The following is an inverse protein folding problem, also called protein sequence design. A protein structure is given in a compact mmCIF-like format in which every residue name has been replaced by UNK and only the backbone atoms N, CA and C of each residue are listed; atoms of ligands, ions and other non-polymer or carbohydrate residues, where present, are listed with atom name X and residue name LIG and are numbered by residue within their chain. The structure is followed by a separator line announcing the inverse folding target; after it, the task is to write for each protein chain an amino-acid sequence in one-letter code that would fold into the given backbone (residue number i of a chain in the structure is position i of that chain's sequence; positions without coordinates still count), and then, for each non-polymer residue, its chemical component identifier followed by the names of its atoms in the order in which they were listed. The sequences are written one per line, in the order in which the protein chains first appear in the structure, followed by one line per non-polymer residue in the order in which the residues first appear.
data_IF_505479801593
#
_entry.id   IF_505479801593
#
_cell.length_a   1.000
_cell.length_b   1.000
_cell.length_c   1.000
_cell.angle_alpha   90.00
_cell.angle_beta   90.00
_cell.angle_gamma   90.00
#
_symmetry.space_group_name_H-M   'P 1'
#
loop_
_entity.id
_entity.type
_entity.pdbx_description
1 polymer ?
#
# COMPACT_ATOMS: atom_id res chain seq x y z
N UNK A 1 -32.05 7.52 -24.52
CA UNK A 1 -30.51 7.40 -24.80
C UNK A 1 -30.24 7.21 -26.00
N UNK A 2 -29.36 7.96 -26.44
CA UNK A 2 -28.57 7.67 -27.71
C UNK A 2 -27.67 8.45 -27.45
N UNK A 3 -26.39 7.20 -27.68
CA UNK A 3 -25.07 7.48 -27.55
C UNK A 3 -24.61 7.81 -29.16
N UNK A 4 -24.98 8.94 -29.41
CA UNK A 4 -24.26 8.99 -30.89
C UNK A 4 -23.36 8.16 -31.49
N UNK A 5 -23.63 7.09 -32.21
CA UNK A 5 -23.31 5.73 -32.45
C UNK A 5 -21.92 6.94 -33.92
N UNK A 6 -21.59 7.70 -33.74
CA UNK A 6 -21.10 8.02 -34.83
C UNK A 6 -19.36 8.11 -34.47
N UNK A 7 -19.02 6.98 -35.39
CA UNK A 7 -17.42 6.82 -35.11
C UNK A 7 -16.98 8.88 -35.30
N UNK A 8 -15.98 8.83 -34.71
CA UNK A 8 -15.36 10.36 -34.32
C UNK A 8 -14.40 10.12 -35.65
N UNK A 9 -14.43 11.42 -36.24
CA UNK A 9 -13.76 11.55 -37.65
C UNK A 9 -13.21 12.64 -37.55
N UNK A 10 -12.26 13.36 -38.27
CA UNK A 10 -11.19 14.28 -38.48
C UNK A 10 -11.35 14.56 -40.00
N UNK A 11 -11.48 15.73 -40.41
CA UNK A 11 -11.53 16.27 -41.90
C UNK A 11 -10.62 15.22 -42.57
N UNK A 12 -11.29 14.36 -43.02
CA UNK A 12 -10.30 13.40 -43.77
C UNK A 12 -9.96 12.28 -43.39
N UNK A 13 -9.76 11.74 -42.31
CA UNK A 13 -9.78 10.89 -41.40
C UNK A 13 -11.15 10.24 -40.28
N UNK A 14 -10.93 8.61 -40.62
CA UNK A 14 -11.83 8.08 -39.53
C UNK A 14 -11.15 7.68 -38.70
N UNK A 15 -11.11 7.76 -36.93
CA UNK A 15 -10.88 7.60 -36.05
C UNK A 15 -11.46 6.36 -35.12
N UNK A 16 -10.61 5.47 -34.91
CA UNK A 16 -11.38 4.41 -33.43
C UNK A 16 -11.28 5.19 -32.41
N UNK A 17 -12.05 5.08 -31.69
CA UNK A 17 -12.51 5.72 -29.97
C UNK A 17 -11.00 5.81 -29.56
N UNK A 18 -10.20 4.97 -29.69
CA UNK A 18 -8.93 5.07 -28.50
C UNK A 18 -8.62 5.87 -29.49
N UNK A 19 -8.03 6.26 -30.35
CA UNK A 19 -7.25 7.69 -31.51
C UNK A 19 -8.26 8.68 -30.71
N UNK A 20 -9.29 9.04 -30.92
CA UNK A 20 -10.15 10.05 -30.39
C UNK A 20 -10.07 10.37 -29.35
N UNK A 21 -10.11 9.66 -28.18
CA UNK A 21 -9.97 9.98 -26.53
C UNK A 21 -8.46 10.71 -26.10
N UNK A 22 -7.83 10.15 -26.91
CA UNK A 22 -6.21 10.13 -27.00
C UNK A 22 -5.89 11.36 -27.54
N UNK A 23 -6.01 11.89 -28.59
CA UNK A 23 -6.49 13.04 -28.81
C UNK A 23 -7.06 14.11 -28.35
N UNK A 24 -7.98 13.92 -28.07
CA UNK A 24 -9.03 14.23 -26.44
C UNK A 24 -8.05 15.03 -25.17
N UNK A 25 -7.63 14.01 -25.03
CA UNK A 25 -6.37 14.90 -23.81
C UNK A 25 -5.15 15.24 -24.05
N UNK A 26 -5.11 15.44 -25.32
CA UNK A 26 -3.40 15.91 -25.75
C UNK A 26 -4.07 17.26 -25.73
N UNK A 27 -2.66 18.29 -24.50
CA UNK A 27 -3.04 19.61 -24.54
C UNK A 27 -1.15 19.81 -24.26
N UNK A 28 -1.38 21.15 -24.87
CA UNK A 28 -0.17 22.25 -25.09
C UNK A 28 -0.40 22.92 -26.00
N UNK A 29 1.20 23.49 -26.07
CA UNK A 29 1.63 25.11 -27.47
C UNK A 29 1.17 24.59 -28.35
N UNK A 30 0.46 24.78 -29.35
CA UNK A 30 0.06 24.57 -30.98
C UNK A 30 1.54 25.23 -31.34
N UNK A 31 2.00 24.34 -31.97
CA UNK A 31 3.43 25.06 -32.81
C UNK A 31 3.47 25.62 -33.95
N UNK A 32 1.93 26.33 -34.47
CA UNK A 32 2.02 27.12 -35.89
C UNK A 32 0.99 27.94 -35.18
N UNK A 33 0.02 28.08 -34.29
CA UNK A 33 -0.53 29.58 -33.75
C UNK A 33 -0.05 30.22 -32.24
N UNK A 34 0.58 28.81 -31.45
CA UNK A 34 0.80 29.69 -30.43
C UNK A 34 -0.56 29.35 -29.09
N UNK A 35 -2.02 28.42 -29.88
CA UNK A 35 -2.39 27.99 -28.71
C UNK A 35 -2.51 27.49 -27.97
N UNK A 36 -2.65 27.72 -26.34
CA UNK A 36 -2.40 26.85 -25.14
C UNK A 36 -3.67 26.23 -24.83
N UNK A 37 -4.32 24.75 -25.63
CA UNK A 37 -4.77 24.12 -25.07
C UNK A 37 -5.16 22.88 -25.77
N UNK A 38 -6.24 22.66 -26.26
CA UNK A 38 -6.29 21.32 -26.72
C UNK A 38 -5.88 20.73 -28.22
N UNK A 39 -4.80 20.20 -28.28
CA UNK A 39 -4.33 19.79 -29.35
C UNK A 39 -4.24 18.40 -29.92
N UNK A 40 -5.97 17.84 -30.26
CA UNK A 40 -6.62 16.75 -30.67
C UNK A 40 -5.88 16.09 -32.31
N UNK A 41 -5.34 17.36 -33.39
CA UNK A 41 -5.55 17.09 -34.66
C UNK A 41 -3.17 16.59 -34.63
N UNK A 42 -3.56 17.15 -36.01
CA UNK A 42 -2.54 16.97 -36.89
C UNK A 42 -2.11 17.81 -38.57
N UNK A 43 -1.04 18.75 -38.42
CA UNK A 43 -1.17 19.48 -39.92
C UNK A 43 -1.38 19.02 -40.80
N UNK A 44 -0.89 17.39 -40.59
CA UNK A 44 -0.99 16.60 -41.73
C UNK A 44 -0.59 15.23 -41.71
N UNK A 45 -0.79 13.82 -42.36
CA UNK A 45 -0.56 12.16 -42.13
C UNK A 45 1.32 12.16 -41.87
N UNK A 46 2.31 13.57 -42.27
CA UNK A 46 3.18 13.20 -42.10
C UNK A 46 4.02 13.80 -40.42
N UNK A 47 3.45 14.82 -40.05
CA UNK A 47 4.05 15.62 -39.23
C UNK A 47 3.53 14.98 -37.98
N UNK A 48 4.54 14.14 -36.90
CA UNK A 48 3.46 13.42 -35.71
C UNK A 48 2.86 14.64 -34.48
N UNK A 49 3.73 15.99 -34.80
CA UNK A 49 3.20 17.56 -33.96
C UNK A 49 1.44 17.14 -33.47
N UNK A 50 1.13 17.25 -32.60
CA UNK A 50 -0.05 17.98 -32.25
C UNK A 50 -0.83 19.45 -32.59
N UNK A 51 -1.68 19.36 -32.91
CA UNK A 51 -1.69 20.88 -33.32
C UNK A 51 -3.40 21.26 -32.86
N UNK A 52 -3.83 22.30 -32.82
CA UNK A 52 -5.22 23.02 -32.20
C UNK A 52 -6.30 22.44 -33.17
N UNK A 53 -7.24 22.55 -32.72
CA UNK A 53 -8.91 22.37 -34.01
C UNK A 53 -8.80 23.21 -34.83
N UNK A 54 -8.23 24.78 -34.94
CA UNK A 54 -8.21 25.24 -36.03
C UNK A 54 -6.93 25.41 -37.16
N UNK A 55 -6.11 25.03 -36.61
CA UNK A 55 -4.54 24.71 -37.26
C UNK A 55 -5.21 23.01 -37.77
N UNK A 56 -5.71 22.15 -37.56
CA UNK A 56 -6.43 20.90 -37.91
C UNK A 56 -7.37 21.25 -38.94
N UNK A 57 -8.00 22.12 -38.82
CA UNK A 57 -9.64 22.53 -39.84
C UNK A 57 -10.66 21.53 -39.29
N UNK A 58 -10.65 21.27 -38.00
CA UNK A 58 -11.41 20.30 -37.41
C UNK A 58 -12.60 21.52 -36.86
N UNK A 59 -13.43 21.82 -37.37
CA UNK A 59 -14.89 22.47 -37.25
C UNK A 59 -15.79 22.14 -35.94
N UNK A 60 -15.84 21.45 -35.03
CA UNK A 60 -16.30 21.29 -34.34
C UNK A 60 -15.85 21.83 -32.52
N UNK A 61 -16.48 22.60 -32.68
CA UNK A 61 -16.28 22.87 -30.79
C UNK A 61 -16.29 22.18 -29.62
N UNK A 62 -15.24 22.27 -28.71
CA UNK A 62 -15.23 21.11 -27.81
C UNK A 62 -14.95 21.93 -26.53
N UNK A 63 -15.41 23.21 -26.35
CA UNK A 63 -16.00 23.99 -25.05
C UNK A 63 -17.16 23.36 -24.09
N UNK A 64 -16.65 23.53 -23.23
CA UNK A 64 -17.63 23.19 -22.30
C UNK A 64 -18.60 23.96 -21.83
N UNK A 65 -19.78 24.23 -21.90
CA UNK A 65 -20.82 25.18 -21.83
C UNK A 65 -20.80 26.04 -20.10
N UNK A 66 -20.50 25.36 -19.72
CA UNK A 66 -20.13 25.65 -18.02
C UNK A 66 -18.93 26.79 -17.69
N UNK A 67 -17.97 25.69 -18.08
CA UNK A 67 -16.30 26.32 -17.29
C UNK A 67 -15.93 26.49 -19.05
N UNK A 68 -16.02 26.22 -19.57
CA UNK A 68 -15.51 27.03 -21.04
C UNK A 68 -13.94 26.21 -21.37
N UNK A 69 -13.46 25.16 -20.62
CA UNK A 69 -12.22 24.15 -20.72
C UNK A 69 -12.73 23.34 -22.25
N UNK A 70 -11.69 24.01 -22.91
CA UNK A 70 -11.63 22.48 -24.39
C UNK A 70 -11.14 21.13 -23.56
N UNK A 71 -12.33 20.13 -24.26
CA UNK A 71 -11.78 19.18 -24.43
C UNK A 71 -13.01 17.90 -24.88
N UNK A 72 -12.82 16.95 -24.20
CA UNK A 72 -14.14 16.28 -24.78
C UNK A 72 -15.50 16.60 -23.95
N UNK A 73 -16.42 16.81 -24.92
CA UNK A 73 -17.86 16.80 -24.21
C UNK A 73 -18.60 15.66 -24.12
N UNK A 74 -19.10 15.70 -22.57
CA UNK A 74 -19.37 14.23 -21.75
C UNK A 74 -21.02 13.64 -22.76
N UNK A 75 -21.86 15.14 -22.09
CA UNK A 75 -22.96 15.22 -22.16
C UNK A 75 -23.17 16.21 -22.39
N UNK A 76 -24.66 16.41 -23.10
CA UNK A 76 -25.16 17.89 -23.34
C UNK A 76 -24.58 19.39 -23.30
N UNK A 77 -23.33 19.38 -24.09
CA UNK A 77 -22.43 20.49 -24.03
C UNK A 77 -21.66 20.78 -22.81
N UNK A 78 -21.47 20.04 -21.75
CA UNK A 78 -20.56 19.45 -20.74
C UNK A 78 -19.63 18.72 -20.70
N UNK A 79 -18.73 19.09 -20.54
CA UNK A 79 -17.30 18.46 -20.04
C UNK A 79 -17.79 17.49 -18.79
N UNK A 80 -17.10 16.70 -18.89
CA UNK A 80 -16.95 15.07 -17.45
C UNK A 80 -17.17 15.61 -16.76
N UNK A 81 -16.46 16.70 -16.41
CA UNK A 81 -16.09 17.14 -15.13
C UNK A 81 -17.17 18.09 -14.17
N UNK A 82 -17.63 18.83 -14.85
CA UNK A 82 -19.10 19.27 -15.03
C UNK A 82 -20.15 18.92 -15.04
N UNK A 83 -20.59 17.67 -15.92
CA UNK A 83 -22.00 16.74 -15.47
C UNK A 83 -21.42 15.99 -13.97
N UNK A 84 -19.71 15.48 -13.89
CA UNK A 84 -19.96 14.90 -12.68
C UNK A 84 -20.81 15.84 -11.58
N UNK A 85 -20.23 16.85 -11.34
CA UNK A 85 -20.87 18.07 -10.33
C UNK A 85 -22.21 18.30 -10.23
N UNK A 86 -22.39 18.40 -11.10
CA UNK A 86 -24.22 18.68 -11.19
C UNK A 86 -24.47 16.89 -11.00
N UNK A 87 -24.10 16.07 -11.30
CA UNK A 87 -24.39 14.54 -10.59
C UNK A 87 -24.36 13.99 -9.28
N UNK A 88 -23.49 14.78 -9.10
CA UNK A 88 -23.23 14.59 -7.02
C UNK A 88 -24.23 15.57 -6.60
N UNK A 89 -23.76 16.75 -6.87
CA UNK A 89 -24.52 17.81 -6.43
C UNK A 89 -26.24 17.59 -5.74
N UNK A 90 -26.97 17.18 -7.29
CA UNK A 90 -27.98 16.39 -7.07
C UNK A 90 -28.41 15.14 -6.15
N UNK A 91 -27.23 14.33 -5.81
CA UNK A 91 -27.03 13.09 -5.35
C UNK A 91 -26.97 13.23 -3.23
N UNK A 92 -26.05 14.38 -3.21
CA UNK A 92 -25.61 14.11 -1.75
C UNK A 92 -25.30 15.67 -1.18
N UNK A 93 -25.77 16.77 -2.05
CA UNK A 93 -25.98 18.46 -1.17
C UNK A 93 -27.59 19.34 -1.44
N UNK A 94 -28.17 18.04 -2.05
CA UNK A 94 -29.39 18.66 -2.34
C UNK A 94 -30.08 18.14 -1.42
N UNK A 95 -30.95 18.74 -0.29
CA UNK A 95 -31.45 18.41 1.06
C UNK A 95 -30.52 17.35 2.14
N UNK A 96 -29.62 17.62 1.70
CA UNK A 96 -28.23 17.25 2.37
C UNK A 96 -28.73 17.83 4.14
N UNK A 97 -28.21 16.57 5.21
CA UNK A 97 -28.30 17.00 6.63
C UNK A 97 -26.87 18.35 6.58
N UNK A 98 -25.97 18.33 5.77
CA UNK A 98 -24.85 19.37 6.26
C UNK A 98 -24.80 19.21 4.77
N UNK A 99 -24.95 20.44 3.75
CA UNK A 99 -24.66 20.49 2.99
C UNK A 99 -23.17 21.25 2.65
N UNK A 100 -22.59 21.91 3.39
CA UNK A 100 -21.25 22.28 3.19
C UNK A 100 -20.75 20.74 3.49
N UNK A 101 -20.43 20.02 3.92
CA UNK A 101 -19.01 19.18 4.35
C UNK A 101 -19.91 18.65 2.90
N UNK A 102 -20.94 18.33 2.55
CA UNK A 102 -21.20 17.29 1.39
C UNK A 102 -20.77 18.23 -0.32
N UNK A 103 -20.62 19.74 0.10
CA UNK A 103 -19.96 20.27 -1.04
C UNK A 103 -18.46 20.12 -1.06
N UNK A 104 -17.94 19.76 -0.34
CA UNK A 104 -16.88 19.52 0.07
C UNK A 104 -16.02 18.16 -0.78
N UNK A 105 -17.15 17.08 -0.29
CA UNK A 105 -16.64 15.69 -0.84
C UNK A 105 -17.06 15.96 -2.17
N UNK A 106 -17.93 16.93 -2.65
CA UNK A 106 -17.89 16.98 -4.43
C UNK A 106 -17.03 17.33 -4.81
N UNK A 107 -16.44 18.47 -4.26
CA UNK A 107 -14.87 18.93 -4.76
C UNK A 107 -14.00 18.20 -4.89
N UNK A 108 -13.76 17.62 -3.82
CA UNK A 108 -12.95 16.47 -3.80
C UNK A 108 -12.97 15.31 -4.93
N UNK A 109 -14.27 15.07 -5.33
CA UNK A 109 -14.43 14.05 -6.41
C UNK A 109 -14.49 14.39 -7.96
N UNK A 110 -15.01 15.84 -7.80
CA UNK A 110 -14.33 16.23 -8.77
C UNK A 110 -13.13 16.62 -9.57
N UNK A 111 -12.09 17.12 -8.41
CA UNK A 111 -11.07 17.36 -8.53
C UNK A 111 -9.78 16.16 -9.54
N UNK A 112 -10.26 14.98 -9.60
CA UNK A 112 -9.29 14.14 -9.89
C UNK A 112 -9.10 14.48 -11.37
N UNK A 113 -7.90 13.90 -11.88
CA UNK A 113 -7.50 14.13 -13.47
C UNK A 113 -8.51 13.51 -14.29
N UNK A 114 -8.89 12.29 -14.08
CA UNK A 114 -10.02 11.43 -14.55
C UNK A 114 -11.36 11.63 -13.90
N UNK A 115 -12.32 12.32 -14.63
CA UNK A 115 -13.62 12.36 -13.55
C UNK A 115 -14.71 11.39 -14.05
N UNK A 116 -14.54 10.72 -15.13
CA UNK A 116 -14.68 9.70 -16.09
C UNK A 116 -14.79 8.32 -15.54
N UNK A 117 -13.61 8.40 -14.36
CA UNK A 117 -13.74 7.12 -13.17
C UNK A 117 -14.58 7.25 -11.93
N UNK A 118 -14.85 8.12 -11.72
CA UNK A 118 -15.71 9.15 -10.90
C UNK A 118 -17.04 8.49 -11.05
N UNK A 119 -17.55 9.15 -12.25
CA UNK A 119 -18.88 8.49 -13.31
C UNK A 119 -18.88 7.50 -13.56
N UNK A 120 -18.31 6.46 -13.68
CA UNK A 120 -18.28 4.85 -13.70
C UNK A 120 -18.71 4.65 -12.33
N UNK A 121 -17.72 5.13 -11.45
CA UNK A 121 -17.87 4.42 -9.77
C UNK A 121 -19.15 4.85 -9.04
N UNK A 122 -19.96 5.79 -9.08
CA UNK A 122 -21.20 6.48 -8.45
C UNK A 122 -22.22 5.67 -9.46
N UNK A 123 -22.08 5.29 -9.96
CA UNK A 123 -23.10 3.62 -10.93
C UNK A 123 -23.65 2.92 -10.28
N UNK A 124 -22.70 2.91 -9.55
CA UNK A 124 -22.71 1.81 -8.57
C UNK A 124 -23.73 1.89 -7.78
N UNK A 125 -24.79 0.71 -7.13
CA UNK A 125 -26.14 0.68 -6.42
C UNK A 125 -25.19 0.92 -5.07
N UNK A 126 -24.64 0.02 -5.21
CA UNK A 126 -23.55 -0.03 -3.29
C UNK A 126 -23.00 1.80 -3.05
N UNK A 127 -22.52 2.29 -4.13
CA UNK A 127 -21.64 3.71 -3.79
C UNK A 127 -23.03 4.56 -3.43
N UNK A 128 -24.22 4.68 -4.64
CA UNK A 128 -24.92 5.45 -4.40
C UNK A 128 -25.74 5.42 -2.53
N UNK A 129 -25.62 4.71 -2.64
CA UNK A 129 -26.57 4.32 -1.66
C UNK A 129 -25.64 4.45 0.16
N UNK A 130 -24.10 4.52 -0.09
CA UNK A 130 -23.38 4.82 0.66
C UNK A 130 -23.01 6.30 1.19
N UNK A 131 -22.86 7.33 -0.29
CA UNK A 131 -23.16 8.47 -0.53
C UNK A 131 -24.44 9.58 0.17
N UNK A 132 -25.97 8.29 -0.22
CA UNK A 132 -26.54 9.02 -0.04
C UNK A 132 -27.55 8.90 1.76
N UNK A 133 -26.78 8.02 2.43
CA UNK A 133 -26.76 7.85 3.55
C UNK A 133 -25.88 7.83 4.56
N UNK A 134 -24.98 9.39 3.87
CA UNK A 134 -23.92 10.34 4.51
C UNK A 134 -24.59 11.33 4.41
N UNK A 135 -25.32 11.54 3.14
CA UNK A 135 -25.90 13.50 3.11
C UNK A 135 -27.02 13.30 3.70
N UNK A 136 -28.29 11.99 4.19
CA UNK A 136 -29.15 12.18 4.71
C UNK A 136 -29.26 12.31 6.03
N UNK A 137 -27.20 11.98 6.85
CA UNK A 137 -27.17 11.74 8.21
C UNK A 137 -27.51 10.64 8.96
N UNK A 138 -27.92 9.26 8.16
CA UNK A 138 -28.27 8.31 8.49
C UNK A 138 -26.95 7.63 8.90
N UNK A 139 -25.73 8.09 7.99
CA UNK A 139 -24.59 7.36 8.39
C UNK A 139 -24.03 8.63 8.88
N UNK A 140 -23.35 8.21 10.11
CA UNK A 140 -22.23 9.63 10.63
C UNK A 140 -21.18 9.42 9.89
N UNK A 141 -20.69 10.73 9.57
CA UNK A 141 -19.26 10.60 9.07
C UNK A 141 -18.44 10.83 10.10
N UNK A 142 -18.57 9.44 10.72
CA UNK A 142 -17.46 8.78 11.05
C UNK A 142 -16.77 7.35 11.20
N UNK A 143 -16.10 7.18 11.61
CA UNK A 143 -15.16 5.54 11.60
C UNK A 143 -16.15 4.65 11.81
N UNK A 144 -16.73 4.70 13.07
CA UNK A 144 -17.90 3.85 13.13
C UNK A 144 -18.87 3.83 12.25
N UNK A 145 -19.62 5.16 12.12
CA UNK A 145 -20.40 5.25 11.19
C UNK A 145 -20.29 4.09 10.21
N UNK A 146 -19.00 4.59 9.33
CA UNK A 146 -18.62 3.48 8.00
C UNK A 146 -18.48 2.30 8.41
N UNK A 147 -17.87 1.91 9.75
CA UNK A 147 -17.66 0.50 10.14
C UNK A 147 -19.46 -0.46 9.85
N UNK A 148 -20.44 0.90 10.74
CA UNK A 148 -22.15 0.21 10.91
C UNK A 148 -22.85 -0.36 9.23
N UNK A 149 -22.02 0.30 7.98
CA UNK A 149 -22.21 -0.03 7.11
C UNK A 149 -22.23 -1.17 6.27
N UNK A 150 -20.94 -1.37 6.43
CA UNK A 150 -20.20 -2.59 6.31
C UNK A 150 -18.83 -2.44 6.08
N UNK A 151 -18.13 -3.24 7.16
CA UNK A 151 -16.33 -3.47 7.87
C UNK A 151 -15.83 -3.58 6.77
N UNK A 152 -16.24 -4.58 5.57
CA UNK A 152 -15.80 -5.28 4.38
C UNK A 152 -15.81 -5.05 3.07
N UNK A 153 -16.49 -3.76 2.99
CA UNK A 153 -16.64 -3.73 1.64
C UNK A 153 -15.15 -2.88 0.97
N UNK A 154 -14.50 -3.21 -0.45
CA UNK A 154 -13.58 -2.15 -1.09
C UNK A 154 -14.37 -0.73 -1.35
N UNK A 155 -16.00 -0.58 -1.87
CA UNK A 155 -16.29 0.82 -1.29
C UNK A 155 -16.14 1.77 -0.50
N UNK A 156 -16.67 0.93 0.79
CA UNK A 156 -16.45 1.53 2.22
C UNK A 156 -14.69 2.14 2.29
N UNK A 157 -14.28 0.85 1.98
CA UNK A 157 -12.63 1.16 2.65
C UNK A 157 -11.62 2.39 1.64
N UNK A 158 -12.77 2.23 0.09
CA UNK A 158 -11.66 3.33 -0.92
C UNK A 158 -12.24 4.80 0.01
N UNK A 159 -13.86 5.02 -0.10
CA UNK A 159 -14.08 6.30 0.67
C UNK A 159 -13.71 6.86 1.83
N UNK A 160 -13.54 5.82 2.77
CA UNK A 160 -12.98 6.03 4.23
C UNK A 160 -11.45 6.79 3.72
N UNK A 161 -10.77 5.98 3.12
CA UNK A 161 -9.25 6.52 2.56
C UNK A 161 -9.07 7.79 1.57
N UNK A 162 -10.23 7.88 1.32
CA UNK A 162 -10.41 9.72 0.44
C UNK A 162 -10.86 10.46 1.45
N UNK A 163 -11.53 10.10 2.40
CA UNK A 163 -12.05 10.77 3.53
C UNK A 163 -10.87 11.64 4.64
N UNK A 164 -10.35 10.70 4.84
CA UNK A 164 -8.67 10.45 5.89
C UNK A 164 -7.97 11.62 4.82
N UNK A 165 -7.70 11.11 3.48
CA UNK A 165 -6.27 12.07 2.55
C UNK A 165 -6.94 13.36 2.88
N UNK A 166 -8.00 13.51 2.43
CA UNK A 166 -8.95 15.07 2.49
C UNK A 166 -8.84 15.63 4.09
N UNK A 167 -8.80 14.97 4.75
CA UNK A 167 -8.78 15.52 6.27
C UNK A 167 -10.38 15.75 6.39
N UNK A 168 -10.73 15.14 6.62
CA UNK A 168 -12.61 15.08 6.86
C UNK A 168 -12.76 13.40 7.69
N UNK A 169 -11.85 12.92 8.11
CA UNK A 169 -11.54 12.01 9.06
C UNK A 169 -10.33 12.39 9.24
N UNK A 170 -10.19 11.86 10.66
CA UNK A 170 -8.90 11.74 11.82
C UNK A 170 -8.53 10.00 11.01
N UNK A 171 -7.13 10.64 10.53
CA UNK A 171 -6.27 9.35 10.35
C UNK A 171 -6.05 7.79 11.39
N UNK A 172 -6.88 6.63 10.72
CA UNK A 172 -7.39 5.44 11.46
C UNK A 172 -6.51 4.23 11.11
N UNK A 173 -5.21 3.40 12.01
CA UNK A 173 -4.71 2.29 11.41
C UNK A 173 -5.85 1.22 11.55
N UNK A 174 -6.50 0.84 10.35
CA UNK A 174 -7.13 0.14 9.73
C UNK A 174 -6.99 -1.03 10.24
N UNK A 175 -5.79 -1.41 10.32
CA UNK A 175 -5.87 -3.04 10.40
C UNK A 175 -5.75 -3.52 11.95
N UNK A 176 -5.60 -2.37 12.78
CA UNK A 176 -5.25 -2.47 14.43
C UNK A 176 -6.68 -2.52 14.58
N UNK A 177 -7.53 -1.78 14.21
CA UNK A 177 -9.55 -1.77 14.30
C UNK A 177 -9.95 -3.00 13.97
N UNK A 178 -9.24 -3.41 12.53
CA UNK A 178 -10.29 -5.07 12.21
C UNK A 178 -9.52 -6.16 13.24
N UNK A 179 -8.42 -5.68 13.75
CA UNK A 179 -8.07 -6.71 14.93
C UNK A 179 -8.63 -6.98 16.10
N UNK A 180 -8.77 -5.27 16.33
CA UNK A 180 -9.94 -5.38 17.45
C UNK A 180 -10.96 -6.00 17.55
N UNK A 181 -11.91 -5.81 16.62
CA UNK A 181 -13.42 -6.12 16.24
C UNK A 181 -13.12 -7.91 16.27
N UNK A 182 -12.34 -8.69 15.27
CA UNK A 182 -11.81 -9.58 15.47
C UNK A 182 -11.57 -10.13 16.66
N UNK A 183 -10.70 -9.81 17.25
CA UNK A 183 -10.66 -10.52 19.01
C UNK A 183 -11.62 -10.72 19.88
N UNK A 184 -12.73 -9.38 19.98
CA UNK A 184 -13.81 -9.41 20.44
C UNK A 184 -14.97 -10.20 19.82
N UNK A 185 -14.68 -10.79 18.46
CA UNK A 185 -16.01 -11.86 18.13
C UNK A 185 -15.15 -12.80 18.37
N UNK A 186 -13.77 -13.29 18.40
CA UNK A 186 -13.33 -14.80 18.82
C UNK A 186 -13.35 -14.91 20.62
N UNK A 187 -12.83 -14.24 20.74
CA UNK A 187 -12.90 -14.20 22.58
C UNK A 187 -14.44 -14.45 22.77
N UNK A 188 -15.60 -13.91 22.57
CA UNK A 188 -17.14 -14.41 22.53
C UNK A 188 -17.41 -15.82 21.93
N UNK A 189 -16.42 -16.53 21.11
CA UNK A 189 -16.66 -17.88 20.61
C UNK A 189 -16.07 -18.79 21.38
N UNK A 190 -15.30 -18.36 22.78
CA UNK A 190 -15.04 -19.51 24.17
C UNK A 190 -15.77 -19.23 25.02
N UNK A 191 -16.60 -20.59 25.58
CA UNK A 191 -17.40 -20.59 26.63
C UNK A 191 -16.60 -20.88 28.14
N UNK A 192 -15.34 -22.18 27.84
CA UNK A 192 -15.12 -22.08 28.87
C UNK A 192 -14.03 -21.28 29.87
N UNK A 193 -14.22 -20.94 30.49
CA UNK A 193 -13.74 -19.53 31.88
C UNK A 193 -12.23 -19.98 31.78
N UNK A 194 -11.95 -21.47 32.17
CA UNK A 194 -10.76 -21.98 32.07
C UNK A 194 -9.60 -21.61 30.91
N UNK A 195 -10.63 -21.44 29.82
CA UNK A 195 -9.83 -21.53 28.07
C UNK A 195 -9.20 -20.00 27.85
N UNK A 196 -10.54 -19.40 28.62
CA UNK A 196 -10.75 -17.60 28.00
C UNK A 196 -10.29 -16.90 28.32
N UNK A 197 -9.94 -17.15 29.95
CA UNK A 197 -9.31 -16.14 30.53
C UNK A 197 -7.75 -15.75 30.44
N UNK A 198 -7.20 -17.21 30.28
CA UNK A 198 -5.76 -17.17 29.64
C UNK A 198 -5.76 -16.13 28.51
N UNK A 199 -6.28 -17.31 27.57
CA UNK A 199 -6.62 -16.07 26.26
C UNK A 199 -6.53 -15.14 26.08
N UNK A 200 -7.62 -14.44 26.46
CA UNK A 200 -8.05 -12.64 26.69
C UNK A 200 -6.68 -12.16 27.40
N UNK A 201 -6.08 -12.38 28.41
CA UNK A 201 -5.08 -11.95 28.98
C UNK A 201 -3.96 -11.89 27.93
N UNK A 202 -3.51 -13.14 26.98
CA UNK A 202 -2.13 -13.10 26.45
C UNK A 202 -2.72 -12.23 25.28
N UNK A 203 -3.84 -12.20 24.91
CA UNK A 203 -4.43 -11.23 23.48
C UNK A 203 -4.53 -10.16 23.64
N UNK A 204 -5.06 -9.77 24.65
CA UNK A 204 -5.03 -8.00 25.30
C UNK A 204 -3.81 -6.96 26.04
N UNK A 205 -3.05 -8.13 26.84
CA UNK A 205 -1.79 -7.57 27.59
C UNK A 205 -0.42 -7.92 27.08
N UNK A 206 -0.78 -8.96 25.89
CA UNK A 206 0.76 -8.65 25.15
C UNK A 206 0.20 -8.38 23.59
N UNK A 207 -0.70 -9.02 22.89
CA UNK A 207 -0.56 -8.44 21.50
C UNK A 207 -1.12 -7.20 21.85
N UNK A 208 -2.61 -6.57 22.13
CA UNK A 208 -3.28 -5.59 21.73
C UNK A 208 -2.25 -4.27 21.81
N UNK A 209 -1.55 -4.44 23.38
CA UNK A 209 -0.93 -3.23 23.78
C UNK A 209 0.51 -3.53 23.28
N UNK A 210 1.31 -4.68 22.77
CA UNK A 210 2.19 -4.05 21.47
C UNK A 210 1.54 -3.58 20.42
N UNK A 211 0.50 -3.53 19.81
CA UNK A 211 0.08 -3.44 18.52
C UNK A 211 -0.48 -1.93 18.42
N UNK A 212 -0.99 -1.63 19.86
CA UNK A 212 -1.34 -0.57 19.74
C UNK A 212 -0.35 0.30 20.22
N UNK A 213 1.24 0.42 21.05
CA UNK A 213 2.05 0.75 21.27
C UNK A 213 2.90 1.04 19.94
N UNK A 214 3.00 0.02 18.66
CA UNK A 214 3.48 0.22 17.66
C UNK A 214 2.58 0.68 16.26
N UNK A 215 1.57 0.83 16.67
CA UNK A 215 0.35 1.52 15.91
C UNK A 215 0.92 3.30 15.47
N UNK A 216 1.34 3.60 13.91
CA UNK A 216 1.17 4.68 13.45
C UNK A 216 0.31 4.63 12.39
N UNK A 217 -0.50 5.54 11.81
CA UNK A 217 -1.25 5.64 11.12
C UNK A 217 -0.43 5.77 9.61
N UNK A 218 -0.89 4.87 8.68
CA UNK A 218 -0.31 5.19 7.34
C UNK A 218 0.95 4.13 7.60
N UNK A 219 1.92 3.41 8.76
CA UNK A 219 2.93 2.42 8.84
C UNK A 219 2.43 0.95 9.49
N UNK A 220 0.87 0.82 9.08
CA UNK A 220 0.23 -0.01 9.55
C UNK A 220 1.00 -1.67 9.46
N UNK A 221 1.21 -2.84 9.80
CA UNK A 221 1.59 -3.83 9.25
C UNK A 221 0.60 -4.95 9.60
N UNK A 222 0.40 -5.25 7.84
CA UNK A 222 -0.61 -6.15 7.96
C UNK A 222 -0.27 -8.06 8.95
N UNK A 223 1.42 -8.04 8.62
CA UNK A 223 1.76 -8.99 8.76
C UNK A 223 1.81 -9.48 10.58
N UNK A 224 2.07 -8.14 10.72
CA UNK A 224 2.08 -7.94 12.42
C UNK A 224 0.68 -8.53 13.16
N UNK A 225 -0.34 -8.12 12.36
CA UNK A 225 -1.89 -8.72 12.51
C UNK A 225 -2.09 -9.99 12.47
N UNK A 226 -1.44 -10.40 11.31
CA UNK A 226 -1.74 -11.91 10.84
C UNK A 226 -1.20 -12.67 12.07
N UNK A 227 0.19 -12.61 12.38
CA UNK A 227 1.33 -13.40 13.05
C UNK A 227 -0.12 -12.90 14.12
N UNK A 228 -0.11 -12.09 14.99
CA UNK A 228 -0.86 -11.76 16.28
C UNK A 228 -2.32 -12.81 16.16
N UNK A 229 -2.72 -12.53 14.93
CA UNK A 229 -3.91 -13.66 14.79
C UNK A 229 -3.42 -14.70 14.54
N UNK A 230 -3.18 -15.68 14.37
CA UNK A 230 -2.36 -16.99 14.32
C UNK A 230 -1.54 -17.47 15.92
N UNK A 231 -1.36 -16.50 16.34
CA UNK A 231 -0.62 -16.82 17.62
C UNK A 231 -2.00 -17.11 18.63
N UNK A 232 -2.85 -15.89 18.61
CA UNK A 232 -4.10 -16.47 19.45
C UNK A 232 -5.15 -17.65 19.08
N UNK A 233 -4.94 -17.85 18.05
CA UNK A 233 -5.57 -19.04 17.27
C UNK A 233 -5.27 -20.49 17.72
N UNK A 234 -3.91 -20.51 17.46
CA UNK A 234 -3.72 -21.48 18.17
C UNK A 234 -3.07 -22.16 19.63
N UNK A 235 -3.13 -20.39 19.93
CA UNK A 235 -3.30 -20.82 21.62
C UNK A 235 -4.86 -21.44 22.23
N UNK A 236 -5.62 -20.58 21.91
CA UNK A 236 -7.39 -21.04 21.88
C UNK A 236 -7.26 -22.17 21.29
N UNK A 237 -7.03 -23.06 20.48
CA UNK A 237 -6.61 -24.56 19.82
C UNK A 237 -5.70 -25.54 21.22
N UNK A 238 -4.94 -24.46 21.53
CA UNK A 238 -3.91 -25.53 22.69
C UNK A 238 -4.75 -25.69 23.80
N UNK A 239 -5.43 -24.60 24.12
CA UNK A 239 -5.69 -24.52 25.55
C UNK A 239 -7.26 -25.34 25.87
N UNK A 240 -7.93 -25.74 24.82
CA UNK A 240 -9.01 -26.18 24.62
C UNK A 240 -8.90 -27.36 24.67
N UNK A 241 -7.49 -28.11 23.73
CA UNK A 241 -7.08 -29.10 23.08
C UNK A 241 -6.60 -29.57 24.98
N UNK A 242 -6.16 -29.19 25.25
CA UNK A 242 -5.29 -28.98 26.97
C UNK A 242 -6.82 -29.45 27.82
N UNK A 243 -7.71 -28.33 27.97
CA UNK A 243 -9.00 -29.01 28.82
C UNK A 243 -9.55 -30.21 28.63
N UNK A 244 -10.01 -30.50 27.13
CA UNK A 244 -10.69 -31.17 26.69
C UNK A 244 -10.24 -32.91 27.03
N UNK A 245 -9.16 -32.61 27.01
CA UNK A 245 -8.28 -34.40 26.85
C UNK A 245 -7.34 -34.11 28.39
N UNK A 246 -7.37 -33.27 29.02
CA UNK A 246 -5.84 -33.88 30.17
C UNK A 246 -6.79 -32.88 31.22
N UNK A 247 -7.76 -32.63 30.94
CA UNK A 247 -8.29 -31.68 32.15
C UNK A 247 -7.54 -30.47 32.87
N UNK A 248 -6.69 -29.68 32.37
CA UNK A 248 -5.64 -28.95 32.90
C UNK A 248 -6.02 -27.60 32.21
N UNK A 249 -5.32 -26.82 33.00
CA UNK A 249 -5.44 -25.37 32.89
C UNK A 249 -3.84 -25.05 31.94
N UNK A 250 -3.71 -23.61 31.90
CA UNK A 250 -2.81 -23.08 31.36
C UNK A 250 -2.07 -23.27 32.68
N UNK A 251 -1.92 -23.06 33.69
CA UNK A 251 -0.93 -22.81 34.93
C UNK A 251 -0.70 -24.38 35.05
N UNK A 252 -1.10 -25.44 34.62
CA UNK A 252 -0.81 -26.94 35.47
C UNK A 252 -0.45 -27.39 33.96
N UNK A 253 -0.68 -27.26 32.98
CA UNK A 253 -0.01 -27.49 31.42
C UNK A 253 1.60 -27.82 32.32
N UNK A 254 2.03 -29.42 31.58
CA UNK A 254 3.38 -30.09 31.83
C UNK A 254 4.15 -29.88 30.19
N UNK A 255 5.58 -29.75 30.78
CA UNK A 255 6.13 -29.73 29.47
C UNK A 255 5.82 -30.91 28.29
N UNK A 256 5.64 -32.61 28.84
CA UNK A 256 4.87 -33.64 27.88
C UNK A 256 3.38 -33.04 27.52
N UNK A 257 2.88 -32.67 27.92
CA UNK A 257 1.76 -31.96 26.96
C UNK A 257 1.91 -31.12 26.06
N UNK A 258 2.40 -29.92 25.81
CA UNK A 258 3.41 -29.18 25.11
C UNK A 258 4.03 -29.88 24.26
N UNK A 259 4.74 -30.87 24.55
CA UNK A 259 5.68 -32.05 23.45
C UNK A 259 4.59 -33.16 22.87
N UNK A 260 3.67 -33.23 23.47
CA UNK A 260 2.24 -34.14 22.60
C UNK A 260 1.48 -33.49 21.77
N UNK A 261 1.18 -31.97 21.92
CA UNK A 261 0.50 -31.18 21.50
C UNK A 261 1.37 -30.85 20.01
N UNK A 262 2.91 -30.86 20.31
CA UNK A 262 3.57 -30.23 19.37
C UNK A 262 3.92 -31.54 18.30
N UNK A 263 3.84 -32.98 18.86
CA UNK A 263 4.28 -33.67 17.88
C UNK A 263 3.30 -33.96 16.96
N UNK A 264 1.75 -34.25 17.43
CA UNK A 264 0.76 -35.01 16.83
C UNK A 264 0.39 -34.08 16.14
N UNK A 265 0.84 -32.66 15.11
CA UNK A 265 0.22 -31.63 14.24
C UNK A 265 0.95 -30.75 13.77
N UNK A 266 0.46 -29.85 12.82
CA UNK A 266 1.35 -29.49 11.71
C UNK A 266 2.43 -27.71 12.71
N UNK A 267 3.01 -28.00 11.63
CA UNK A 267 4.27 -26.60 12.06
C UNK A 267 3.63 -25.25 12.71
N UNK A 268 2.20 -25.27 12.46
CA UNK A 268 1.88 -23.82 12.96
C UNK A 268 1.09 -23.80 14.54
N UNK A 269 1.10 -25.23 15.38
CA UNK A 269 1.04 -25.46 16.18
C UNK A 269 2.38 -24.48 17.21
N UNK A 270 3.54 -24.61 16.81
CA UNK A 270 5.14 -23.81 17.01
C UNK A 270 4.05 -22.50 17.90
N UNK A 271 3.08 -22.10 16.92
CA UNK A 271 3.35 -20.35 17.08
C UNK A 271 2.45 -20.12 18.35
N UNK A 272 2.33 -21.55 19.35
CA UNK A 272 1.97 -21.17 20.68
C UNK A 272 3.14 -20.70 21.49
N UNK A 273 4.65 -20.93 21.36
CA UNK A 273 6.13 -20.50 21.87
C UNK A 273 5.42 -19.06 22.24
N UNK A 274 4.91 -18.15 21.66
CA UNK A 274 4.45 -17.09 22.14
C UNK A 274 3.81 -16.46 23.25
N UNK A 275 2.80 -17.61 23.21
CA UNK A 275 1.92 -17.62 24.70
C UNK A 275 2.53 -18.24 25.78
N UNK A 276 3.80 -18.92 26.00
CA UNK A 276 4.28 -19.85 26.59
C UNK A 276 5.78 -18.94 26.99
N UNK A 277 6.04 -17.87 26.33
CA UNK A 277 6.91 -16.92 26.55
C UNK A 277 6.42 -16.01 27.90
N UNK A 278 5.24 -15.58 26.67
CA UNK A 278 4.61 -14.74 27.93
C UNK A 278 3.79 -14.97 29.11
N UNK A 279 3.22 -16.57 29.29
CA UNK A 279 2.98 -17.04 30.15
C UNK A 279 4.33 -17.00 31.59
N UNK A 280 5.55 -17.67 30.99
CA UNK A 280 6.59 -17.55 32.14
C UNK A 280 7.17 -16.10 32.93
N UNK A 281 6.98 -15.13 31.48
CA UNK A 281 7.13 -13.57 32.05
C UNK A 281 6.10 -13.56 33.06
N UNK A 282 4.84 -13.37 32.91
CA UNK A 282 3.40 -13.64 34.03
C UNK A 282 3.66 -14.90 34.93
N UNK A 283 4.15 -15.27 35.22
CA UNK A 283 4.09 -16.16 36.09
C UNK A 283 3.13 -16.80 35.98
N UNK A 284 2.36 -17.33 35.19
CA UNK A 284 1.25 -17.99 34.64
C UNK A 284 1.70 -19.37 34.95
N UNK A 285 2.94 -19.59 33.76
CA UNK A 285 3.55 -20.92 34.04
C UNK A 285 4.82 -20.72 33.82
N UNK A 286 5.64 -21.61 34.22
CA UNK A 286 6.95 -21.23 34.67
C UNK A 286 8.02 -22.61 34.04
N UNK A 287 7.14 -23.89 34.15
CA UNK A 287 7.52 -25.14 34.12
C UNK A 287 7.47 -25.49 32.47
N UNK A 288 6.71 -24.74 31.64
CA UNK A 288 7.01 -25.24 30.24
C UNK A 288 7.95 -24.09 29.85
N UNK A 289 8.79 -25.08 29.11
CA UNK A 289 10.14 -24.66 28.11
C UNK A 289 9.90 -24.84 26.46
N UNK A 290 9.58 -23.39 26.11
CA UNK A 290 10.30 -24.13 24.58
C UNK A 290 11.54 -23.83 24.27
N UNK A 291 12.20 -24.70 23.46
CA UNK A 291 13.51 -24.69 23.30
C UNK A 291 13.69 -23.65 21.31
N UNK A 292 14.40 -22.71 21.95
CA UNK A 292 14.92 -22.21 20.57
C UNK A 292 15.73 -23.05 19.47
N UNK A 293 14.62 -23.56 18.26
CA UNK A 293 15.30 -23.53 17.20
C UNK A 293 16.17 -23.00 16.72
N UNK A 294 16.96 -22.50 16.12
CA UNK A 294 18.09 -22.26 15.24
C UNK A 294 17.44 -22.37 13.75
N UNK A 295 17.39 -21.66 13.18
CA UNK A 295 17.20 -22.01 11.49
C UNK A 295 18.38 -22.68 11.24
N UNK A 296 18.46 -23.91 10.70
CA UNK A 296 19.66 -24.49 9.96
C UNK A 296 20.40 -23.88 8.69
N UNK A 297 19.63 -22.97 8.02
CA UNK A 297 19.92 -21.94 7.05
C UNK A 297 19.48 -20.73 7.15
N UNK A 298 20.15 -19.79 7.02
CA UNK A 298 20.04 -18.15 6.26
C UNK A 298 20.34 -18.10 4.85
N UNK A 299 18.75 -18.09 4.42
CA UNK A 299 18.76 -17.78 2.69
C UNK A 299 19.75 -16.47 2.23
N UNK A 300 20.48 -17.21 1.22
CA UNK A 300 21.56 -16.09 0.88
C UNK A 300 21.26 -16.02 -0.67
N UNK A 301 21.48 -15.09 -1.57
CA UNK A 301 22.17 -14.86 -2.53
C UNK A 301 24.13 -15.02 -2.57
N UNK A 302 24.10 -15.82 -3.61
CA UNK A 302 25.10 -15.49 -4.60
C UNK A 302 25.77 -14.17 -5.19
N UNK A 303 26.87 -13.54 -4.84
CA UNK A 303 26.86 -12.16 -5.37
C UNK A 303 27.06 -12.02 -6.88
N UNK A 304 26.80 -13.28 -7.65
CA UNK A 304 26.34 -13.20 -9.27
C UNK A 304 25.04 -13.27 -9.33
N UNK A 305 24.02 -13.47 -8.57
CA UNK A 305 22.64 -13.65 -8.47
C UNK A 305 22.64 -12.70 -8.13
N UNK A 306 23.00 -11.99 -7.30
CA UNK A 306 22.83 -10.40 -6.87
C UNK A 306 22.96 -9.38 -7.65
N UNK A 307 24.04 -9.23 -8.61
CA UNK A 307 24.48 -8.54 -9.57
C UNK A 307 23.52 -8.86 -11.36
N UNK A 308 23.63 -10.22 -11.17
CA UNK A 308 22.51 -10.51 -11.93
C UNK A 308 21.03 -10.03 -12.05
N UNK A 309 20.63 -9.77 -11.04
CA UNK A 309 19.07 -9.12 -10.56
C UNK A 309 19.21 -7.81 -10.56
N UNK A 310 20.17 -7.01 -10.36
CA UNK A 310 20.54 -5.93 -10.72
C UNK A 310 20.53 -5.09 -11.21
N UNK A 311 21.16 -6.21 -12.75
CA UNK A 311 20.86 -5.82 -14.25
C UNK A 311 19.89 -5.84 -14.75
N UNK A 312 19.00 -6.47 -14.50
CA UNK A 312 18.22 -6.92 -15.05
C UNK A 312 17.32 -6.14 -14.38
N UNK A 313 16.87 -5.48 -13.28
CA UNK A 313 15.86 -4.21 -12.79
C UNK A 313 16.42 -3.28 -13.35
N UNK A 314 17.76 -2.72 -13.67
CA UNK A 314 18.53 -1.99 -14.13
C UNK A 314 17.65 -1.76 -15.98
N UNK A 315 17.71 -2.84 -16.62
CA UNK A 315 17.50 -2.77 -18.08
C UNK A 315 16.16 -3.12 -18.53
N UNK A 316 15.16 -2.97 -17.47
CA UNK A 316 14.07 -3.02 -18.07
C UNK A 316 12.70 -4.43 -17.50
N UNK A 317 13.95 -5.58 -17.07
CA UNK A 317 13.28 -7.12 -17.27
C UNK A 317 13.56 -7.43 -15.86
N UNK A 318 12.25 -7.83 -15.02
CA UNK A 318 10.58 -7.97 -14.93
C UNK A 318 10.26 -6.66 -14.17
N UNK A 319 9.03 -6.30 -15.15
CA UNK A 319 8.00 -5.99 -14.14
C UNK A 319 8.08 -4.24 -14.27
N UNK A 320 7.41 -3.39 -13.72
CA UNK A 320 6.43 -1.76 -13.68
C UNK A 320 7.76 -1.30 -12.90
N UNK A 321 7.84 -0.03 -13.66
CA UNK A 321 9.11 1.04 -12.93
C UNK A 321 8.98 0.82 -11.58
N UNK A 322 7.85 0.76 -10.95
CA UNK A 322 7.62 0.92 -9.56
C UNK A 322 8.28 -0.69 -8.91
N UNK A 323 8.12 -1.64 -9.51
CA UNK A 323 8.46 -2.85 -8.91
C UNK A 323 9.94 -2.89 -9.02
N UNK A 324 9.99 -2.20 -10.13
CA UNK A 324 11.74 -2.24 -10.48
C UNK A 324 12.53 -1.67 -9.07
N UNK A 325 12.04 -0.22 -9.19
CA UNK A 325 12.76 0.54 -8.18
C UNK A 325 12.84 -0.44 -6.43
N UNK A 326 11.55 -0.80 -6.30
CA UNK A 326 10.98 -1.23 -5.71
C UNK A 326 12.47 -2.22 -5.17
N UNK A 327 12.63 -3.24 -6.21
CA UNK A 327 13.67 -4.22 -5.99
C UNK A 327 15.38 -3.60 -5.66
N UNK A 328 15.24 -2.67 -6.63
CA UNK A 328 16.71 -2.31 -6.46
C UNK A 328 16.88 -1.67 -5.16
N UNK A 329 16.17 -0.88 -4.43
CA UNK A 329 16.23 -0.50 -3.22
C UNK A 329 16.31 -1.36 -2.16
N UNK A 330 15.82 -2.81 -2.56
CA UNK A 330 16.06 -4.27 -1.76
C UNK A 330 17.22 -4.69 -1.83
N UNK A 331 17.91 -4.68 -3.08
CA UNK A 331 19.22 -5.62 -3.47
C UNK A 331 19.98 -4.76 -3.01
N UNK A 332 20.42 -3.09 -3.41
CA UNK A 332 21.50 -2.08 -3.16
C UNK A 332 21.44 -1.70 -1.32
N UNK A 333 20.47 -1.51 -0.89
CA UNK A 333 20.14 -1.02 0.13
C UNK A 333 19.47 -1.69 1.41
N UNK A 334 19.47 -2.90 1.17
CA UNK A 334 18.76 -3.65 2.50
C UNK A 334 17.43 -3.67 2.40
N UNK A 335 17.18 -2.70 2.29
CA UNK A 335 15.85 -2.31 2.67
C UNK A 335 14.56 -3.05 2.64
N UNK A 336 13.63 -3.17 4.42
CA UNK A 336 12.74 -3.61 4.29
C UNK A 336 11.45 -3.27 3.19
N UNK A 337 10.99 -4.27 2.92
CA UNK A 337 9.29 -3.56 1.81
C UNK A 337 8.58 -3.27 2.70
N UNK A 338 8.35 -3.34 3.46
CA UNK A 338 7.38 -2.08 4.47
C UNK A 338 8.10 -0.94 4.31
N UNK A 339 9.53 -0.52 4.52
CA UNK A 339 9.79 0.38 4.05
C UNK A 339 10.04 1.25 3.15
N UNK A 340 9.96 0.13 1.95
CA UNK A 340 9.92 0.58 0.68
C UNK A 340 8.75 1.17 0.04
N UNK A 341 7.56 0.38 0.89
CA UNK A 341 6.13 1.05 0.08
C UNK A 341 5.58 1.98 1.15
N UNK A 342 6.20 2.29 2.48
CA UNK A 342 5.62 3.49 3.29
C UNK A 342 6.70 4.87 2.96
N UNK A 343 7.69 4.64 1.71
CA UNK A 343 8.46 5.91 1.42
C UNK A 343 7.88 6.80 0.82
N UNK A 344 7.67 7.95 1.24
CA UNK A 344 7.23 9.15 0.73
C UNK A 344 8.15 9.97 -0.06
N UNK A 345 7.68 10.35 -1.12
CA UNK A 345 7.63 10.88 -2.50
C UNK A 345 9.37 12.18 -2.00
N UNK A 346 8.90 12.91 -1.39
CA UNK A 346 9.80 14.18 -0.42
C UNK A 346 11.08 12.93 -0.01
N UNK A 347 10.99 11.71 -0.03
CA UNK A 347 12.63 10.97 0.63
C UNK A 347 13.45 11.21 -0.63
N UNK A 348 13.33 11.24 -1.71
CA UNK A 348 13.90 11.72 -3.03
C UNK A 348 14.40 13.14 -3.34
N UNK A 349 15.29 13.64 -3.04
CA UNK A 349 16.00 14.81 -3.39
C UNK A 349 16.94 14.82 -4.75
N UNK A 350 16.08 15.47 -4.87
CA UNK A 350 17.12 16.01 -7.12
C UNK A 350 17.93 17.33 -6.75
N UNK A 351 18.99 17.18 -6.71
CA UNK A 351 20.21 18.23 -6.64
C UNK A 351 20.23 18.32 -8.80
N UNK A 352 21.61 19.32 -8.80
CA UNK A 352 21.94 19.59 -10.00
C UNK A 352 22.93 18.44 -10.00
N UNK A 353 23.88 17.62 -9.17
CA UNK A 353 25.07 17.16 -8.94
C UNK A 353 24.51 15.29 -8.74
N UNK A 354 23.97 15.38 -7.88
CA UNK A 354 23.06 14.03 -7.43
C UNK A 354 22.32 13.74 -7.13
N UNK A 355 21.48 12.61 -6.75
CA UNK A 355 20.37 12.36 -6.62
C UNK A 355 20.65 11.38 -4.89
N UNK A 356 20.01 12.28 -4.04
CA UNK A 356 20.13 11.39 -2.50
C UNK A 356 18.85 10.93 -2.16
N UNK A 357 18.72 10.07 -1.35
CA UNK A 357 17.56 9.33 -0.55
C UNK A 357 17.34 8.89 0.95
N UNK A 358 16.44 9.54 1.43
CA UNK A 358 16.73 9.41 2.64
C UNK A 358 15.94 8.07 3.40
N UNK A 359 16.82 7.30 3.62
CA UNK A 359 16.26 5.85 4.29
C UNK A 359 16.51 5.38 6.24
N UNK A 360 17.72 6.62 6.42
CA UNK A 360 17.80 6.87 7.59
C UNK A 360 17.73 7.95 8.15
N UNK A 361 18.61 8.45 9.19
CA UNK A 361 18.86 9.72 10.14
C UNK A 361 19.58 10.69 8.82
N UNK A 362 20.42 9.98 8.04
CA UNK A 362 21.32 10.84 6.74
C UNK A 362 20.73 10.69 5.45
N UNK A 363 20.03 11.75 4.35
CA UNK A 363 20.44 10.69 2.91
C UNK A 363 21.36 10.26 2.34
N UNK A 364 21.50 9.22 1.56
CA UNK A 364 22.57 8.39 0.51
C UNK A 364 22.76 8.56 -0.39
N UNK A 365 23.77 8.84 -0.79
CA UNK A 365 23.42 9.11 -2.81
C UNK A 365 22.94 7.74 -2.90
N UNK A 366 22.12 7.92 -4.82
CA UNK A 366 22.25 6.77 -5.38
C UNK A 366 22.90 6.80 -6.67
N UNK A 367 23.60 5.94 -7.02
CA UNK A 367 24.63 5.67 -7.85
C UNK A 367 24.05 5.41 -9.18
N UNK A 368 24.69 5.85 -10.42
CA UNK A 368 23.88 5.89 -11.92
C UNK A 368 24.05 4.33 -12.18
N UNK A 369 23.08 3.58 -12.61
CA UNK A 369 22.31 4.27 -13.61
C UNK A 369 20.84 4.42 -12.90
N UNK A 370 20.78 3.73 -11.23
CA UNK A 370 19.46 3.71 -10.32
C UNK A 370 19.15 5.07 -9.97
N UNK A 371 19.56 5.90 -10.29
CA UNK A 371 19.52 7.38 -9.92
C UNK A 371 18.42 7.78 -11.18
N UNK A 372 18.78 7.61 -12.81
CA UNK A 372 17.68 8.05 -13.69
C UNK A 372 16.52 7.13 -13.19
N UNK A 373 16.44 6.24 -12.82
CA UNK A 373 15.10 5.24 -13.14
C UNK A 373 14.69 5.99 -11.73
N UNK A 374 14.83 6.40 -10.96
CA UNK A 374 14.41 6.50 -9.62
C UNK A 374 13.49 7.68 -9.62
N UNK A 375 14.63 9.04 -10.28
CA UNK A 375 13.99 10.04 -11.04
C UNK A 375 12.71 9.89 -11.59
N UNK A 376 13.05 9.00 -12.30
CA UNK A 376 11.92 8.33 -13.78
C UNK A 376 10.47 8.16 -12.96
N UNK A 377 10.74 7.32 -12.28
CA UNK A 377 9.33 6.88 -11.03
C UNK A 377 8.92 8.07 -10.46
N UNK A 378 9.67 9.44 -9.74
CA UNK A 378 8.80 10.16 -9.08
C UNK A 378 8.21 11.48 -9.99
N UNK A 379 8.69 11.32 -11.18
CA UNK A 379 7.64 11.71 -12.29
C UNK A 379 6.51 11.47 -12.68
N UNK A 380 6.56 9.83 -13.00
CA UNK A 380 5.47 8.83 -12.94
C UNK A 380 4.77 8.02 -12.62
N UNK A 381 4.75 9.09 -11.13
CA UNK A 381 4.08 7.41 -10.32
C UNK A 381 3.11 7.06 -10.63
N UNK A 382 2.97 5.54 -10.62
CA UNK A 382 1.41 4.75 -10.77
C UNK A 382 0.26 5.53 -10.09
N UNK A 383 -1.09 5.35 -10.47
CA UNK A 383 -2.38 5.20 -9.59
C UNK A 383 -2.87 6.39 -9.15
N UNK A 384 -1.84 7.13 -9.81
CA UNK A 384 -2.49 9.27 -9.04
C UNK A 384 -3.55 9.53 -9.79
N UNK A 385 -4.04 9.17 -11.04
CA UNK A 385 -5.19 9.32 -11.76
C UNK A 385 -6.44 9.86 -11.07
N UNK A 386 -7.31 8.62 -10.54
CA UNK A 386 -8.10 7.89 -9.85
C UNK A 386 -8.24 8.25 -8.65
N UNK A 387 -7.43 8.25 -7.67
CA UNK A 387 -6.92 8.26 -6.20
C UNK A 387 -7.56 9.56 -5.84
N UNK A 388 -8.70 10.62 -6.38
CA UNK A 388 -8.97 11.82 -5.81
C UNK A 388 -7.70 12.99 -5.76
N UNK A 389 -7.93 13.83 -5.72
CA UNK A 389 -8.29 15.28 -5.55
C UNK A 389 -7.83 16.56 -5.36
N UNK A 390 -8.19 17.07 -4.21
CA UNK A 390 -7.29 18.90 -4.44
C UNK A 390 -5.92 18.35 -3.93
N UNK A 391 -5.26 17.38 -3.21
CA UNK A 391 -4.53 17.56 -2.34
C UNK A 391 -3.34 15.83 -3.04
N UNK A 392 -2.28 16.49 -3.53
CA UNK A 392 -1.30 15.20 -4.44
C UNK A 392 -1.36 14.32 -2.79
N UNK A 393 -1.32 12.87 -3.64
CA UNK A 393 -0.83 11.38 -2.89
C UNK A 393 0.89 11.65 -2.41
N UNK A 394 1.29 11.53 -0.99
CA UNK A 394 2.54 11.51 -0.82
C UNK A 394 3.65 10.78 -0.84
N UNK A 395 3.22 9.43 -1.36
CA UNK A 395 4.46 8.25 -1.32
C UNK A 395 4.92 8.07 -2.61
N UNK A 396 6.08 7.30 -2.59
CA UNK A 396 6.49 7.17 -3.60
C UNK A 396 5.95 5.91 -4.29
N UNK A 397 5.60 5.61 -3.51
CA UNK A 397 4.78 3.97 -3.95
C UNK A 397 3.44 4.10 -3.47
N UNK A 398 2.34 4.95 -4.65
CA UNK A 398 1.07 5.23 -3.95
C UNK A 398 0.26 3.56 -4.18
N UNK A 399 -0.85 3.86 -3.39
CA UNK A 399 -2.03 2.37 -4.14
C UNK A 399 -3.00 2.85 -4.73
N UNK A 400 -4.03 2.35 -4.96
CA UNK A 400 -5.20 2.40 -4.95
C UNK A 400 -6.11 3.16 -4.80
N UNK A 401 -5.89 3.19 -3.19
CA UNK A 401 -6.55 4.04 -2.26
C UNK A 401 -5.82 4.91 -2.27
N UNK A 402 -6.64 6.09 -2.54
CA UNK A 402 -6.55 7.89 -1.78
C UNK A 402 -5.77 7.85 -0.75
N UNK A 403 -4.73 8.96 -0.56
CA UNK A 403 -3.71 8.80 0.28
C UNK A 403 -2.70 7.56 1.13
N UNK A 404 -3.29 6.78 0.40
CA UNK A 404 -2.38 5.31 1.13
C UNK A 404 -0.93 4.98 0.34
N UNK A 405 -0.14 4.46 0.78
CA UNK A 405 1.06 3.81 -0.20
C UNK A 405 0.62 2.12 -0.70
N UNK A 406 1.92 1.78 -1.33
CA UNK A 406 1.23 0.22 -1.35
C UNK A 406 1.31 -0.52 -0.78
N UNK A 407 0.53 -1.86 -1.00
CA UNK A 407 0.36 -2.58 0.32
C UNK A 407 1.99 -3.54 0.29
N UNK A 408 2.90 -3.67 1.04
CA UNK A 408 4.26 -4.27 1.07
C UNK A 408 3.95 -6.12 0.87
N UNK A 409 3.15 -6.68 0.95
CA UNK A 409 2.59 -7.97 0.24
C UNK A 409 2.45 -8.09 -1.03
N UNK A 410 2.03 -6.80 -1.62
CA UNK A 410 1.85 -6.56 -3.16
C UNK A 410 3.35 -6.45 -3.72
N UNK A 411 3.95 -5.51 -3.22
CA UNK A 411 5.65 -5.85 -3.69
C UNK A 411 6.44 -6.79 -3.03
N UNK A 412 5.97 -7.57 -1.86
CA UNK A 412 6.93 -9.05 -2.09
C UNK A 412 6.09 -9.97 -2.83
N UNK A 413 5.18 -9.72 -3.16
CA UNK A 413 4.45 -11.11 -4.32
C UNK A 413 4.85 -10.90 -5.99
N UNK A 414 5.28 -9.54 -6.06
CA UNK A 414 5.77 -9.49 -7.92
C UNK A 414 6.98 -9.19 -7.96
N UNK A 415 7.71 -9.38 -6.76
CA UNK A 415 9.39 -9.43 -7.15
C UNK A 415 9.60 -11.25 -6.71
N UNK A 416 8.52 -11.79 -5.93
CA UNK A 416 8.22 -13.16 -5.69
C UNK A 416 8.32 -13.82 -7.25
N UNK A 417 7.43 -13.52 -7.60
CA UNK A 417 6.42 -13.88 -9.51
C UNK A 417 7.57 -13.87 -10.13
N UNK A 418 8.31 -12.51 -9.71
CA UNK A 418 9.72 -12.22 -10.50
C UNK A 418 10.80 -13.55 -10.76
N UNK A 419 10.73 -13.98 -9.38
CA UNK A 419 12.10 -14.99 -9.10
C UNK A 419 13.03 -14.71 -8.18
N UNK A 420 13.03 -13.31 -7.58
CA UNK A 420 13.45 -12.48 -6.36
C UNK A 420 13.24 -13.11 -5.30
N UNK A 421 14.01 -13.89 -4.23
CA UNK A 421 13.65 -14.46 -2.97
C UNK A 421 13.85 -12.97 -2.18
N UNK A 422 12.98 -12.09 -2.11
CA UNK A 422 13.24 -11.12 -1.03
C UNK A 422 14.38 -11.29 0.52
N UNK A 423 13.90 -12.57 0.84
CA UNK A 423 14.39 -13.14 2.53
C UNK A 423 16.03 -13.07 1.80
N UNK A 424 16.57 -13.63 0.96
CA UNK A 424 17.87 -13.99 0.17
C UNK A 424 18.38 -12.75 -0.27
N UNK A 425 17.87 -11.56 -0.97
CA UNK A 425 17.83 -10.46 -1.47
C UNK A 425 18.50 -9.13 -0.39
N UNK A 426 17.33 -9.26 1.14
CA UNK A 426 17.70 -8.69 2.13
C UNK A 426 19.17 -9.20 2.84
N UNK A 427 18.89 -10.43 2.80
CA UNK A 427 20.29 -10.88 3.96
C UNK A 427 21.47 -10.72 3.10
N UNK A 428 21.36 -11.06 1.91
CA UNK A 428 23.03 -11.10 0.95
C UNK A 428 23.41 -9.34 1.23
N UNK A 429 22.51 -8.46 0.72
CA UNK A 429 22.58 -7.13 0.56
C UNK A 429 22.98 -6.03 1.85
N UNK A 430 22.31 -6.77 3.36
CA UNK A 430 22.65 -6.40 4.35
C UNK A 430 24.32 -7.04 5.19
N UNK A 431 24.62 -8.13 4.55
CA UNK A 431 25.65 -8.69 4.94
C UNK A 431 27.06 -8.28 3.74
N UNK A 432 26.72 -7.71 2.47
CA UNK A 432 27.42 -7.35 1.76
C UNK A 432 28.00 -5.58 2.18
N UNK A 433 27.04 -5.22 2.83
CA UNK A 433 27.00 -3.59 3.36
C UNK A 433 27.96 -3.50 4.70
N UNK A 434 27.90 -4.60 5.70
CA UNK A 434 28.37 -4.77 6.64
C UNK A 434 29.75 -4.88 6.42
N UNK A 435 30.10 -5.63 5.88
CA UNK A 435 31.60 -6.33 4.95
C UNK A 435 32.45 -4.83 4.17
N UNK A 436 31.70 -4.03 3.93
CA UNK A 436 32.42 -3.04 3.21
C UNK A 436 32.43 -1.77 3.72
N UNK A 437 31.64 -1.28 5.38
CA UNK A 437 31.57 -0.36 5.87
C UNK A 437 31.34 -1.18 7.52
N UNK A 438 31.93 0.32 8.36
CA UNK A 438 31.24 0.19 9.80
C UNK A 438 29.83 -0.39 10.08
N UNK A 439 29.65 -1.49 11.14
CA UNK A 439 28.03 -1.41 10.98
C UNK A 439 27.01 -0.74 11.94
N UNK A 440 27.86 0.63 12.45
CA UNK A 440 26.99 1.80 13.31
C UNK A 440 27.20 2.94 12.20
N UNK A 441 27.48 2.98 11.29
CA UNK A 441 27.60 3.57 9.82
C UNK A 441 26.37 3.11 8.95
N UNK A 442 26.50 1.69 8.60
CA UNK A 442 24.91 0.92 8.19
C UNK A 442 23.96 1.35 8.68
N UNK A 443 24.02 1.54 10.13
CA UNK A 443 22.62 1.32 10.82
C UNK A 443 21.78 2.62 10.85
N UNK A 444 23.05 3.96 11.32
CA UNK A 444 22.42 5.42 10.55
C UNK A 444 21.70 5.63 9.83
N UNK A 445 22.83 5.41 8.47
CA UNK A 445 22.56 5.39 6.76
C UNK A 445 21.27 4.87 6.52
N UNK A 446 20.60 3.94 7.12
CA UNK A 446 19.76 3.00 6.49
C UNK A 446 19.03 2.52 7.33
N UNK A 447 18.81 3.26 8.73
CA UNK A 447 17.97 3.34 9.62
C UNK A 447 17.55 1.52 10.38
N UNK A 448 18.46 1.19 10.24
CA UNK A 448 18.77 -0.32 11.21
C UNK A 448 18.80 -0.12 12.00
N UNK A 449 18.55 -0.95 13.14
CA UNK A 449 19.43 -1.20 14.68
C UNK A 449 20.44 -1.68 14.88
N UNK A 450 21.32 -0.77 15.97
CA UNK A 450 22.58 -1.33 16.17
C UNK A 450 22.73 -2.85 16.47
N UNK A 451 21.67 -3.43 16.82
CA UNK A 451 21.61 -5.28 17.30
C UNK A 451 21.87 -5.71 16.15
N UNK A 452 20.54 -5.23 14.99
CA UNK A 452 20.86 -5.93 14.08
C UNK A 452 21.90 -5.85 12.75
N UNK A 453 22.49 -4.79 13.10
CA UNK A 453 23.51 -4.86 11.80
C UNK A 453 24.84 -5.84 12.53
N UNK A 454 25.07 -5.71 14.00
CA UNK A 454 25.90 -6.15 14.87
C UNK A 454 26.05 -7.38 14.58
N UNK A 455 24.57 -8.00 14.51
CA UNK A 455 24.45 -9.64 14.22
C UNK A 455 24.40 -10.12 12.95
N UNK A 456 23.97 -9.27 11.96
CA UNK A 456 24.61 -9.52 10.62
C UNK A 456 26.35 -9.46 10.15
N UNK A 457 26.88 -8.31 10.80
CA UNK A 457 27.89 -8.13 10.87
C UNK A 457 29.07 -9.83 11.49
N UNK A 458 28.83 -9.96 12.51
CA UNK A 458 29.37 -10.81 13.14
C UNK A 458 28.73 -12.57 12.30
N UNK A 459 27.69 -12.55 11.53
CA UNK A 459 27.40 -13.54 10.30
C UNK A 459 28.34 -13.70 9.14
N UNK A 460 29.09 -12.33 8.75
CA UNK A 460 29.59 -11.84 8.03
C UNK A 460 31.26 -12.47 8.70
N UNK A 461 31.23 -12.39 9.66
CA UNK A 461 32.90 -12.57 10.34
C UNK A 461 32.73 -14.34 10.15
N UNK A 462 31.97 -15.23 10.73
CA UNK A 462 31.88 -16.42 10.82
C UNK A 462 32.65 -16.89 10.16
N UNK A 463 33.09 -17.23 8.49
CA UNK A 463 34.12 -17.82 7.85
C UNK A 463 35.37 -17.85 8.60
N UNK A 464 35.95 -16.57 9.03
CA UNK A 464 37.25 -16.16 9.93
C UNK A 464 37.35 -16.22 11.08
N UNK A 465 36.08 -16.72 11.59
CA UNK A 465 36.67 -16.90 13.07
C UNK A 465 36.96 -18.26 13.39
N UNK A 466 36.67 -19.09 12.05
CA UNK A 466 37.31 -20.37 12.49
C UNK A 466 39.29 -20.68 12.04
N UNK A 467 39.53 -19.50 11.77
CA UNK A 467 41.06 -19.29 11.05
C UNK A 467 41.94 -19.20 12.63
N UNK A 468 41.34 -18.33 13.35
CA UNK A 468 42.07 -18.09 14.67
C UNK A 468 42.22 -18.79 15.83
N UNK A 469 42.43 -20.27 15.04
CA UNK A 469 42.75 -21.62 16.45
C UNK A 469 44.62 -21.69 16.38
N UNK A 470 45.11 -21.26 16.92
CA UNK A 470 46.44 -21.55 17.26
C UNK A 470 46.37 -23.06 17.66
#
# INVERSE_FOLDING_TARGET
MSVQNRTPSWPGEQLCNSCFYTAMRTHGVCPFCGHDGLLPGRANHIDPRPVCLTCAGIPEDYRCRTCDTEGQIYRGGRCARCALRDDLTALIVDGAADPATMSTIVEILCGVERPESILTWKRSPRVRALLSGLSSGEIPLSHDGLDAVSQRTRVVSHLRSLLEHHGLLPDRDEYLARFEVWLAAKLDTITEPAVRAPVEQFATWHHLRRLRGNSTPGQASERSMQSAKQQVTETIKLLTWLHDTHHRTAADCRQQDLDEWLASGPTTRHKTRAFFAWANKSKINTTVRFVNQQPKHVPMLTQEQRLTWIKALLTGNPGSLHYRVAGLLLLLYAQPLVRIAALPATAVAVTTDEVRISLGNEPVPVPEPFASILVELVHRRPNLRTGGGTVPNPWLFPAHRPGKHLDAMTLAHELTHAGVSVLAARNSALRTLVAEMPPPIVAKLLGFSDNCVQRHAQLAAQPWSRYITR
#
